data_IF_246969711617
#
_entry.id   IF_246969711617
#
_cell.length_a   1.000
_cell.length_b   1.000
_cell.length_c   1.000
_cell.angle_alpha   90.00
_cell.angle_beta   90.00
_cell.angle_gamma   90.00
#
_symmetry.space_group_name_H-M   'P 1'
#
loop_
_entity.id
_entity.type
_entity.pdbx_description
1 polymer ?
#
# COMPACT_ATOMS: atom_id res chain seq x y z
N UNK A 1 55.41 12.80 -6.75
CA UNK A 1 54.10 13.56 -7.23
C UNK A 1 53.14 12.57 -8.25
N UNK A 2 52.43 11.93 -7.51
CA UNK A 2 51.00 11.06 -8.25
C UNK A 2 50.06 11.98 -8.26
N UNK A 3 49.72 12.08 -9.65
CA UNK A 3 48.91 13.03 -9.97
C UNK A 3 47.35 12.55 -9.53
N UNK A 4 46.54 13.65 -9.05
CA UNK A 4 45.68 13.48 -8.00
C UNK A 4 44.53 13.06 -9.08
N UNK A 5 44.54 12.92 -10.39
CA UNK A 5 43.37 13.23 -11.32
C UNK A 5 42.48 12.05 -11.80
N UNK A 6 42.61 10.79 -11.50
CA UNK A 6 42.28 9.62 -11.97
C UNK A 6 41.02 9.47 -10.48
N UNK A 7 41.23 10.08 -9.52
CA UNK A 7 40.19 9.93 -8.11
C UNK A 7 38.99 10.13 -8.23
N UNK A 8 39.11 11.41 -8.83
CA UNK A 8 37.64 12.45 -9.12
C UNK A 8 36.42 11.61 -10.05
N UNK A 9 37.07 10.98 -10.61
CA UNK A 9 36.11 10.37 -12.23
C UNK A 9 35.22 8.93 -11.20
N UNK A 10 35.60 8.39 -9.81
CA UNK A 10 34.97 7.11 -9.71
C UNK A 10 34.10 7.33 -8.52
N UNK A 11 33.47 8.72 -8.29
CA UNK A 11 32.37 9.18 -7.39
C UNK A 11 30.68 9.24 -7.78
N UNK A 12 30.89 9.01 -9.37
CA UNK A 12 29.50 9.43 -10.20
C UNK A 12 28.17 8.35 -10.16
N UNK A 13 29.00 7.10 -9.56
CA UNK A 13 28.34 5.57 -9.71
C UNK A 13 27.11 5.78 -8.60
N UNK A 14 26.68 6.24 -8.24
CA UNK A 14 25.98 5.57 -6.58
C UNK A 14 24.80 6.74 -6.44
N UNK A 15 23.88 6.65 -7.62
CA UNK A 15 22.74 6.49 -7.19
C UNK A 15 21.83 5.14 -7.27
N UNK A 16 21.17 5.26 -5.86
CA UNK A 16 21.16 3.76 -6.24
C UNK A 16 19.32 3.83 -6.61
N UNK A 17 18.90 3.44 -7.82
CA UNK A 17 17.52 3.87 -8.29
C UNK A 17 16.84 2.86 -7.06
N UNK A 18 15.90 3.66 -6.90
CA UNK A 18 14.92 3.63 -5.63
C UNK A 18 13.72 2.93 -6.81
N UNK A 19 13.80 1.51 -6.73
CA UNK A 19 13.00 1.05 -7.62
C UNK A 19 11.66 1.46 -6.79
N UNK A 20 10.60 1.97 -7.18
CA UNK A 20 9.14 2.27 -6.78
C UNK A 20 8.42 0.83 -7.48
N UNK A 21 8.56 -0.13 -6.78
CA UNK A 21 7.17 -0.94 -7.16
C UNK A 21 5.87 -1.22 -6.34
N UNK A 22 5.62 -0.47 -7.88
CA UNK A 22 4.11 -0.11 -7.83
C UNK A 22 3.66 -1.43 -8.03
N UNK A 23 2.79 -2.16 -6.98
CA UNK A 23 2.12 -2.91 -6.50
C UNK A 23 0.36 -2.77 -7.73
N UNK A 24 0.57 -3.49 -8.99
CA UNK A 24 -0.39 -3.53 -9.88
C UNK A 24 -1.26 -4.65 -9.21
N UNK A 25 -1.89 -4.72 -8.42
CA UNK A 25 -3.25 -6.12 -7.64
C UNK A 25 -4.23 -5.83 -9.28
N UNK A 26 -4.12 -7.11 -9.64
CA UNK A 26 -5.26 -7.40 -10.88
C UNK A 26 -6.85 -6.96 -10.24
N UNK A 27 -7.47 -6.18 -10.96
CA UNK A 27 -8.20 -5.61 -10.68
C UNK A 27 -9.29 -6.77 -10.51
N UNK A 28 -9.94 -7.04 -9.13
CA UNK A 28 -10.96 -7.70 -8.25
C UNK A 28 -10.31 -9.16 -7.62
N UNK A 29 -8.98 -9.02 -6.87
CA UNK A 29 -8.44 -10.19 -6.57
C UNK A 29 -8.58 -9.65 -5.12
N UNK A 30 -9.06 -10.35 -4.24
CA UNK A 30 -8.50 -10.04 -2.41
C UNK A 30 -7.53 -9.67 -2.40
N UNK A 31 -6.54 -8.36 -2.10
CA UNK A 31 -5.57 -8.12 -1.70
C UNK A 31 -5.65 -8.89 -0.42
N UNK A 32 -4.04 -9.36 0.12
CA UNK A 32 -3.66 -10.31 0.87
C UNK A 32 -3.98 -9.44 2.42
N UNK A 33 -4.32 -10.05 3.48
CA UNK A 33 -5.10 -9.26 4.81
C UNK A 33 -3.88 -8.21 5.48
N UNK A 34 -2.54 -8.77 5.22
CA UNK A 34 -1.77 -7.70 5.63
C UNK A 34 -0.95 -6.87 4.89
N UNK A 35 -1.59 -6.71 3.28
CA UNK A 35 -1.77 -5.47 2.62
C UNK A 35 -2.82 -4.50 2.82
N UNK A 36 -3.70 -4.81 3.08
CA UNK A 36 -5.16 -4.55 3.29
C UNK A 36 -4.95 -3.69 4.71
N UNK A 37 -4.06 -4.28 5.95
CA UNK A 37 -3.45 -4.15 7.18
C UNK A 37 -2.50 -2.64 6.42
N UNK A 38 -1.33 -3.07 5.97
CA UNK A 38 -0.67 -2.11 5.59
C UNK A 38 -1.53 -0.61 5.00
N UNK A 39 -2.31 -0.81 4.34
CA UNK A 39 -3.37 0.69 3.39
C UNK A 39 -4.19 1.57 4.72
N UNK A 40 -4.23 0.35 5.76
CA UNK A 40 -4.84 1.33 6.36
C UNK A 40 -3.94 2.25 7.95
N UNK A 41 -2.68 1.35 7.66
CA UNK A 41 -1.98 2.17 8.51
C UNK A 41 -1.20 3.42 8.05
N UNK A 42 -0.96 3.46 6.68
CA UNK A 42 -0.44 3.87 5.31
C UNK A 42 -1.20 5.58 5.51
N UNK A 43 -2.92 5.28 5.33
CA UNK A 43 -3.85 6.20 5.66
C UNK A 43 -4.11 7.22 6.77
N UNK A 44 -3.16 6.65 8.31
CA UNK A 44 -3.06 7.02 9.46
C UNK A 44 -4.01 6.06 10.52
N UNK A 45 -4.62 5.33 9.81
CA UNK A 45 -5.52 4.17 10.80
C UNK A 45 -4.72 3.37 11.53
N UNK A 46 -4.66 2.94 13.12
CA UNK A 46 -4.41 2.21 13.88
C UNK A 46 -5.28 1.17 13.58
N UNK A 47 -3.84 -0.01 12.66
CA UNK A 47 -4.41 -1.16 12.92
C UNK A 47 -3.54 -2.55 12.82
N UNK A 48 -3.52 -3.20 13.95
CA UNK A 48 -2.67 -4.39 14.66
C UNK A 48 -3.72 -5.19 14.70
N UNK A 49 -2.94 -7.08 14.80
CA UNK A 49 -3.80 -7.75 14.63
C UNK A 49 -4.92 -8.13 13.65
N UNK A 50 -4.92 -7.70 12.60
CA UNK A 50 -5.47 -7.81 11.50
C UNK A 50 -6.11 -8.83 10.76
N UNK A 51 -7.59 -8.88 11.10
CA UNK A 51 -8.26 -10.56 11.10
C UNK A 51 -8.81 -10.73 9.62
N UNK A 52 -9.07 -11.75 8.93
CA UNK A 52 -9.61 -12.08 7.91
C UNK A 52 -10.64 -11.53 7.41
N UNK A 53 -10.25 -10.68 6.16
CA UNK A 53 -10.97 -9.25 5.47
C UNK A 53 -12.34 -9.91 5.13
N UNK A 54 -13.55 -9.43 4.96
CA UNK A 54 -14.79 -9.73 4.26
C UNK A 54 -15.02 -8.91 3.33
N UNK A 55 -15.48 -9.28 1.57
CA UNK A 55 -15.85 -8.51 1.50
C UNK A 55 -17.06 -7.82 1.35
N UNK A 56 -17.14 -6.56 1.04
CA UNK A 56 -18.27 -5.81 1.62
C UNK A 56 -19.13 -5.49 0.13
N UNK A 57 -20.22 -6.08 0.06
CA UNK A 57 -21.22 -6.33 -1.37
C UNK A 57 -21.97 -5.63 -0.99
N UNK A 58 -22.40 -3.94 -0.15
CA UNK A 58 -22.91 -2.99 -0.54
C UNK A 58 -23.04 -2.66 -1.80
N UNK A 59 -24.05 -2.17 -2.45
CA UNK A 59 -24.14 -1.78 -3.54
C UNK A 59 -23.72 -0.27 -4.58
N UNK A 60 -23.01 0.53 -3.09
CA UNK A 60 -22.29 1.48 -3.19
C UNK A 60 -21.53 1.96 -4.28
N UNK A 61 -20.60 0.28 -4.48
CA UNK A 61 -19.36 0.41 -5.27
C UNK A 61 -19.69 -0.71 -5.65
N UNK A 62 -20.85 -0.86 -7.29
CA UNK A 62 -20.97 -1.91 -7.86
C UNK A 62 -19.73 -2.47 -9.18
N UNK A 63 -18.88 -1.53 -8.99
CA UNK A 63 -17.53 -1.78 -9.58
C UNK A 63 -16.33 -2.16 -9.59
N UNK A 64 -16.48 -1.82 -8.30
CA UNK A 64 -14.97 -1.52 -7.25
C UNK A 64 -14.93 -2.76 -6.35
N UNK A 65 -14.84 -3.52 -5.76
CA UNK A 65 -14.77 -4.55 -4.80
C UNK A 65 -14.17 -3.66 -3.42
N UNK A 66 -15.27 -3.51 -2.17
CA UNK A 66 -15.07 -2.87 -0.82
C UNK A 66 -14.49 -4.26 -0.14
N UNK A 67 -13.17 -4.04 0.77
CA UNK A 67 -12.99 -4.93 1.98
C UNK A 67 -13.09 -4.48 3.39
N UNK A 68 -13.68 -5.20 4.32
CA UNK A 68 -13.71 -4.79 5.73
C UNK A 68 -13.24 -5.32 6.34
N UNK A 69 -11.95 -4.70 6.81
CA UNK A 69 -11.32 -5.16 7.78
C UNK A 69 -11.42 -5.44 9.20
N UNK A 70 -11.32 -6.16 10.01
CA UNK A 70 -10.96 -5.90 11.91
C UNK A 70 -10.03 -6.16 11.95
N UNK A 71 -9.88 -4.87 12.58
CA UNK A 71 -8.50 -4.90 13.58
C UNK A 71 -8.68 -4.65 14.99
N UNK A 72 -7.44 -4.38 16.47
CA UNK A 72 -7.22 -4.68 17.40
C UNK A 72 -8.47 -3.25 17.85
N UNK A 73 -8.34 -2.13 17.28
CA UNK A 73 -8.49 -0.92 17.04
C UNK A 73 -10.02 -0.39 16.69
N UNK A 74 -10.50 -1.38 16.01
CA UNK A 74 -11.60 -0.75 14.72
C UNK A 74 -12.07 -1.87 13.80
N UNK A 75 -13.12 -1.18 12.93
CA UNK A 75 -12.95 -1.94 11.44
C UNK A 75 -13.38 -0.45 10.64
N UNK A 76 -12.81 -1.19 9.24
CA UNK A 76 -11.93 -0.50 8.67
C UNK A 76 -12.68 -0.96 7.01
N UNK A 77 -13.16 -0.33 5.91
CA UNK A 77 -13.82 -0.38 4.55
C UNK A 77 -12.51 0.24 3.96
N UNK A 78 -11.79 -0.38 3.30
CA UNK A 78 -11.51 -0.31 1.97
C UNK A 78 -11.50 -0.50 0.83
N UNK A 79 -10.95 0.66 -0.26
CA UNK A 79 -12.08 0.03 -1.77
C UNK A 79 -10.23 1.09 -2.52
N UNK A 80 -9.83 0.08 -3.36
CA UNK A 80 -9.15 0.58 -3.95
C UNK A 80 -9.89 1.50 -5.68
N UNK A 81 -9.21 2.33 -5.30
CA UNK A 81 -9.80 3.39 -6.55
C UNK A 81 -9.17 3.19 -8.10
N UNK A 82 -8.47 2.54 -7.92
CA UNK A 82 -7.18 2.37 -9.09
C UNK A 82 -5.78 3.29 -8.57
N UNK A 83 -6.12 4.87 -9.70
CA UNK A 83 -4.87 5.43 -9.83
C UNK A 83 -4.64 6.38 -8.12
N UNK A 84 -5.40 6.72 -7.56
CA UNK A 84 -5.61 7.66 -6.80
C UNK A 84 -5.38 6.31 -4.95
N UNK A 85 -5.25 5.37 -5.31
CA UNK A 85 -4.48 4.16 -3.93
C UNK A 85 -5.62 3.87 -3.39
N UNK A 86 -5.55 3.04 -2.14
CA UNK A 86 -6.42 2.58 -1.40
C UNK A 86 -7.37 4.20 -0.65
N UNK A 87 -8.68 4.03 -0.67
CA UNK A 87 -9.69 4.67 -0.07
C UNK A 87 -9.62 4.09 1.20
N UNK A 88 -9.73 4.46 2.83
CA UNK A 88 -9.91 3.62 4.35
C UNK A 88 -11.13 4.30 4.88
N UNK A 89 -11.88 3.71 4.95
CA UNK A 89 -13.20 4.41 5.86
C UNK A 89 -13.55 3.77 6.98
N UNK A 90 -13.46 4.62 8.45
CA UNK A 90 -13.84 3.64 9.71
C UNK A 90 -15.04 3.66 9.91
N UNK A 91 -15.69 2.32 10.28
CA UNK A 91 -16.29 2.15 10.21
C UNK A 91 -17.07 2.10 11.75
N UNK A 92 -16.22 1.97 12.99
CA UNK A 92 -16.40 2.24 14.22
C UNK A 92 -15.23 3.03 14.96
#
# INVERSE_FOLDING_TARGET
>A
MIPLLPVLLLQALLLPAATVLAADLPDGAPPDTDALAAAIRIRGFPCDQPLSPVEDRSDTHPDRPGWIVRCAQGRYLVVYEGDTGPQVTPLD
#
